data_IF_872238384256
#
_entry.id   IF_872238384256
#
_cell.length_a   1.000
_cell.length_b   1.000
_cell.length_c   1.000
_cell.angle_alpha   90.00
_cell.angle_beta   90.00
_cell.angle_gamma   90.00
#
_symmetry.space_group_name_H-M   'P 1'
#
loop_
_entity.id
_entity.type
_entity.pdbx_description
1 polymer ?
#
# COMPACT_ATOMS: atom_id res chain seq x y z
N UNK A 1 14.40 36.03 -2.73
CA UNK A 1 14.24 35.12 -4.02
C UNK A 1 15.05 33.75 -4.09
N UNK A 2 16.10 33.45 -3.44
CA UNK A 2 16.74 32.12 -3.69
C UNK A 2 16.48 30.97 -2.31
N UNK A 3 15.64 32.02 -1.18
CA UNK A 3 15.06 31.39 -0.27
C UNK A 3 14.00 30.45 -1.00
N UNK A 4 13.17 31.46 -1.57
CA UNK A 4 11.54 30.57 -1.99
C UNK A 4 12.11 29.38 -2.59
N UNK A 5 13.08 30.08 -4.04
CA UNK A 5 13.30 28.70 -4.55
C UNK A 5 13.48 27.31 -4.21
N UNK A 6 14.29 27.56 -3.35
CA UNK A 6 14.97 26.68 -2.86
C UNK A 6 14.08 25.75 -1.75
N UNK A 7 12.65 26.19 -1.22
CA UNK A 7 11.51 25.78 -0.59
C UNK A 7 10.76 25.55 -1.31
N UNK A 8 10.28 25.84 -2.61
CA UNK A 8 9.66 25.14 -3.31
C UNK A 8 9.99 23.90 -4.54
N UNK A 9 11.59 23.90 -4.86
CA UNK A 9 12.10 22.81 -5.29
C UNK A 9 11.75 21.57 -3.85
N UNK A 10 12.10 22.04 -2.71
CA UNK A 10 11.77 20.99 -1.64
C UNK A 10 10.27 20.53 -1.57
N UNK A 11 9.92 21.24 -1.86
CA UNK A 11 8.56 20.56 -1.54
C UNK A 11 7.67 19.81 -2.95
N UNK A 12 8.16 20.21 -4.26
CA UNK A 12 8.29 19.83 -5.19
C UNK A 12 8.97 18.03 -5.17
N UNK A 13 10.16 17.93 -4.81
CA UNK A 13 10.76 16.24 -4.80
C UNK A 13 10.17 16.05 -3.50
N UNK A 14 9.55 16.52 -2.64
CA UNK A 14 8.75 16.04 -1.14
C UNK A 14 7.48 15.16 -2.05
N UNK A 15 6.53 15.89 -2.54
CA UNK A 15 5.72 15.52 -2.86
C UNK A 15 5.83 14.27 -4.16
N UNK A 16 7.03 14.42 -5.27
CA UNK A 16 7.64 13.27 -6.36
C UNK A 16 7.72 12.31 -5.21
N UNK A 17 8.43 12.30 -3.88
CA UNK A 17 8.98 11.29 -3.45
C UNK A 17 7.96 10.34 -3.29
N UNK A 18 7.03 11.07 -2.30
CA UNK A 18 5.70 10.72 -1.72
C UNK A 18 4.65 9.80 -3.03
N UNK A 19 4.74 10.42 -3.88
CA UNK A 19 4.00 9.65 -5.19
C UNK A 19 4.65 8.34 -5.72
N UNK A 20 5.83 9.10 -5.76
CA UNK A 20 6.89 7.41 -6.11
C UNK A 20 6.58 6.02 -5.17
N UNK A 21 6.44 6.56 -3.97
CA UNK A 21 6.28 5.34 -2.99
C UNK A 21 4.78 5.46 -2.74
N UNK A 22 3.80 5.97 -3.28
CA UNK A 22 2.47 5.02 -2.87
C UNK A 22 1.89 4.03 -4.20
N UNK A 23 2.82 4.59 -5.36
CA UNK A 23 2.11 3.98 -6.47
C UNK A 23 3.72 2.57 -6.48
N UNK A 24 3.93 2.54 -5.80
CA UNK A 24 5.52 1.37 -6.07
C UNK A 24 5.36 0.50 -4.96
N UNK A 25 4.62 0.99 -4.02
CA UNK A 25 4.16 0.33 -2.60
C UNK A 25 2.99 -0.68 -2.97
N UNK A 26 2.07 -0.94 -3.59
CA UNK A 26 0.61 -1.34 -4.47
C UNK A 26 1.28 -2.93 -4.93
N UNK A 27 2.06 -1.94 -5.91
CA UNK A 27 2.65 -3.65 -7.05
C UNK A 27 3.54 -4.78 -6.08
N UNK A 28 4.03 -4.33 -5.48
CA UNK A 28 5.29 -5.42 -4.67
C UNK A 28 4.21 -6.26 -4.40
N UNK A 29 3.04 -5.63 -3.75
CA UNK A 29 2.42 -6.38 -2.86
C UNK A 29 1.83 -7.65 -3.94
N UNK A 30 1.08 -7.06 -4.63
CA UNK A 30 0.79 -8.01 -5.89
C UNK A 30 1.41 -8.80 -6.03
N UNK A 31 2.28 -8.43 -6.80
CA UNK A 31 3.69 -9.59 -6.92
C UNK A 31 3.99 -10.79 -6.73
N UNK A 32 3.94 -10.51 -5.04
CA UNK A 32 4.57 -11.13 -4.17
C UNK A 32 3.36 -12.23 -3.85
N UNK A 33 2.21 -11.75 -3.42
CA UNK A 33 0.48 -12.65 -3.46
C UNK A 33 1.11 -13.80 -5.27
N UNK A 34 1.04 -12.98 -6.18
CA UNK A 34 1.21 -13.96 -6.97
C UNK A 34 2.32 -15.28 -7.49
N UNK A 35 3.47 -15.08 -6.42
CA UNK A 35 3.97 -16.10 -6.25
C UNK A 35 4.30 -16.83 -4.94
N UNK A 36 3.97 -16.38 -4.53
CA UNK A 36 2.91 -17.32 -3.52
C UNK A 36 1.93 -18.11 -3.68
N UNK A 37 0.99 -17.54 -4.71
CA UNK A 37 -0.31 -18.54 -5.52
C UNK A 37 0.56 -19.57 -6.05
N UNK A 38 1.65 -19.14 -6.91
CA UNK A 38 2.23 -20.32 -7.89
C UNK A 38 2.84 -21.03 -7.72
N UNK A 39 3.06 -21.16 -5.71
CA UNK A 39 3.96 -21.44 -5.32
C UNK A 39 3.06 -22.33 -4.58
N UNK A 40 2.00 -22.66 -4.32
CA UNK A 40 0.71 -23.07 -3.51
C UNK A 40 1.34 -22.99 -2.08
N UNK A 41 1.49 -21.82 -1.89
CA UNK A 41 1.76 -21.56 0.01
C UNK A 41 0.72 -19.98 0.00
N UNK A 42 -0.63 -20.07 -0.95
CA UNK A 42 -1.69 -19.50 0.07
C UNK A 42 -1.87 -19.62 1.33
N UNK A 43 -2.74 -19.01 2.53
CA UNK A 43 -2.75 -19.47 3.37
C UNK A 43 -3.89 -20.58 3.53
N UNK A 44 -4.91 -20.29 2.48
CA UNK A 44 -6.11 -21.65 2.37
C UNK A 44 -6.02 -22.87 1.85
N UNK A 45 -4.58 -23.25 1.16
CA UNK A 45 -3.99 -24.39 0.63
C UNK A 45 -3.02 -24.57 1.91
N UNK A 46 -1.96 -23.84 2.60
CA UNK A 46 -1.46 -24.75 3.80
C UNK A 46 -2.28 -24.90 4.50
N UNK A 47 -2.90 -24.04 4.94
CA UNK A 47 -3.79 -24.05 6.23
C UNK A 47 -5.01 -24.15 5.63
N UNK A 48 -6.23 -24.95 6.07
CA UNK A 48 -7.70 -25.02 5.94
C UNK A 48 -8.23 -24.04 6.87
N UNK A 49 -7.84 -23.81 7.85
CA UNK A 49 -8.08 -22.85 9.13
C UNK A 49 -8.02 -21.39 8.69
N UNK A 50 -6.75 -20.93 7.83
CA UNK A 50 -6.26 -19.99 8.11
C UNK A 50 -7.59 -18.69 7.89
N UNK A 51 -7.56 -17.64 8.90
CA UNK A 51 -8.52 -17.05 9.27
C UNK A 51 -8.23 -15.72 7.65
N UNK A 52 -9.49 -15.83 7.02
CA UNK A 52 -9.59 -14.98 5.59
C UNK A 52 -9.58 -13.44 6.09
N UNK A 53 -8.47 -13.06 5.25
CA UNK A 53 -8.12 -11.62 5.70
C UNK A 53 -9.33 -10.36 5.03
N UNK A 54 -10.42 -10.87 4.79
CA UNK A 54 -11.79 -10.51 4.35
C UNK A 54 -12.49 -9.72 5.40
N UNK A 55 -12.12 -10.22 6.26
CA UNK A 55 -12.94 -9.58 7.66
C UNK A 55 -12.56 -8.37 8.10
N UNK A 56 -10.61 -8.37 8.36
CA UNK A 56 -10.49 -6.92 8.24
C UNK A 56 -10.65 -5.73 7.45
N UNK A 57 -11.25 -5.70 6.19
CA UNK A 57 -11.80 -4.59 6.00
C UNK A 57 -13.69 -3.53 6.27
N UNK A 58 -14.05 -4.83 6.97
CA UNK A 58 -15.10 -4.17 7.60
C UNK A 58 -15.14 -2.85 9.07
N UNK A 59 -13.91 -2.66 9.19
CA UNK A 59 -13.63 -2.10 10.43
C UNK A 59 -13.07 -0.63 9.89
N UNK A 60 -12.74 -0.24 8.66
CA UNK A 60 -12.29 1.05 7.88
C UNK A 60 -13.62 1.70 7.08
N UNK A 61 -14.51 2.26 8.18
CA UNK A 61 -15.15 3.37 7.59
C UNK A 61 -14.71 4.88 8.54
N UNK A 62 -14.16 5.59 8.03
CA UNK A 62 -13.79 6.85 8.38
C UNK A 62 -14.69 7.45 7.64
N UNK A 63 -16.48 7.47 8.29
CA UNK A 63 -16.92 8.25 7.56
C UNK A 63 -18.68 8.72 7.85
N UNK A 64 -18.84 8.22 9.08
CA UNK A 64 -20.02 9.24 9.40
C UNK A 64 -20.38 9.91 10.68
N UNK A 65 -19.58 10.93 10.95
CA UNK A 65 -20.35 11.63 11.82
C UNK A 65 -20.11 12.87 11.26
N UNK A 66 -21.65 13.76 11.57
CA UNK A 66 -21.75 15.12 10.87
C UNK A 66 -21.11 16.38 11.63
#
# INVERSE_FOLDING_TARGET
>A
MATFVKFVVLIVVLVGVIFALRYVRPKLHQQRMRRWEDAGLLPHQVDPYAPHEDDSRADRDPGDER
#
